data_IF_027336117858
#
_entry.id   IF_027336117858
#
_cell.length_a   1.000
_cell.length_b   1.000
_cell.length_c   1.000
_cell.angle_alpha   90.00
_cell.angle_beta   90.00
_cell.angle_gamma   90.00
#
_symmetry.space_group_name_H-M   'P 1'
#
loop_
_entity.id
_entity.type
_entity.pdbx_description
1 polymer ?
#
# COMPACT_ATOMS: atom_id res chain seq x y z
N UNK A 1 12.59 -5.67 1.35
CA UNK A 1 11.69 -4.13 1.65
C UNK A 1 12.00 -3.57 1.05
N UNK A 2 11.29 -2.65 0.21
CA UNK A 2 11.79 -1.55 -0.74
C UNK A 2 11.78 -0.69 0.31
N UNK A 3 12.89 0.44 0.77
CA UNK A 3 13.19 1.35 1.54
C UNK A 3 13.62 2.71 0.93
N UNK A 4 11.76 3.80 1.23
CA UNK A 4 12.22 5.14 0.75
C UNK A 4 12.23 5.85 2.02
N UNK A 5 12.84 5.64 2.68
CA UNK A 5 13.21 6.57 3.97
C UNK A 5 14.13 7.99 2.99
N UNK A 6 14.76 7.38 2.16
CA UNK A 6 16.52 8.50 2.34
C UNK A 6 15.65 9.17 0.86
N UNK A 7 14.46 9.12 0.15
CA UNK A 7 13.89 9.72 -0.41
C UNK A 7 13.14 10.66 0.11
N UNK A 8 12.15 9.98 1.39
CA UNK A 8 11.86 11.12 2.49
C UNK A 8 12.15 12.19 2.97
N UNK A 9 13.14 11.16 2.96
CA UNK A 9 14.05 12.72 3.95
C UNK A 9 15.43 13.72 2.66
N UNK A 10 14.98 13.20 1.69
CA UNK A 10 15.44 14.04 0.18
C UNK A 10 16.64 14.18 0.35
N UNK A 11 17.78 12.57 1.14
CA UNK A 11 18.66 12.25 0.38
C UNK A 11 19.36 11.57 -1.02
N UNK A 12 18.17 11.42 -0.97
CA UNK A 12 18.35 10.30 -2.41
C UNK A 12 17.49 10.54 -3.38
N UNK A 13 17.22 10.73 -4.51
CA UNK A 13 16.00 10.19 -5.89
C UNK A 13 15.56 9.19 -5.55
N UNK A 14 14.09 9.10 -6.07
CA UNK A 14 13.70 7.48 -6.30
C UNK A 14 14.53 6.59 -7.46
N UNK A 15 14.67 7.38 -8.28
CA UNK A 15 15.74 6.69 -9.45
C UNK A 15 17.13 6.34 -8.26
N UNK A 16 17.61 6.79 -7.70
CA UNK A 16 18.46 6.25 -6.91
C UNK A 16 18.30 5.20 -6.42
N UNK A 17 17.14 5.25 -5.58
CA UNK A 17 16.46 3.93 -4.50
C UNK A 17 16.66 2.93 -5.70
N UNK A 18 16.00 2.92 -6.54
CA UNK A 18 15.42 2.25 -7.36
C UNK A 18 16.17 1.59 -8.86
N UNK A 19 17.19 1.87 -8.49
CA UNK A 19 18.25 1.49 -9.66
C UNK A 19 18.53 -0.01 -9.58
N UNK A 20 18.28 -0.46 -10.91
CA UNK A 20 18.81 -1.96 -10.78
C UNK A 20 17.12 -2.81 -10.74
N UNK A 21 16.34 -2.41 -9.62
CA UNK A 21 14.71 -3.29 -9.38
C UNK A 21 14.18 -3.40 -10.88
N UNK A 22 13.69 -4.80 -10.39
CA UNK A 22 13.47 -5.22 -11.40
C UNK A 22 11.77 -5.64 -11.34
N UNK A 23 11.09 -5.90 -12.56
CA UNK A 23 9.80 -6.29 -12.21
C UNK A 23 9.43 -7.95 -11.46
N UNK A 24 10.80 -8.55 -11.36
CA UNK A 24 10.53 -9.84 -10.29
C UNK A 24 10.90 -9.69 -8.87
N UNK A 25 11.67 -8.48 -8.79
CA UNK A 25 12.26 -7.80 -7.41
C UNK A 25 10.87 -7.29 -7.02
N UNK A 26 10.16 -6.76 -7.57
CA UNK A 26 8.31 -5.78 -7.50
C UNK A 26 7.24 -7.28 -7.16
N UNK A 27 7.58 -8.09 -7.60
CA UNK A 27 6.41 -9.29 -7.21
C UNK A 27 7.18 -10.01 -6.14
N UNK A 28 8.27 -9.86 -5.85
CA UNK A 28 8.88 -10.74 -4.82
C UNK A 28 8.73 -9.69 -3.54
N UNK A 29 8.23 -8.42 -3.51
CA UNK A 29 8.54 -7.22 -2.42
C UNK A 29 7.12 -6.93 -2.08
N UNK A 30 5.46 -7.68 -3.69
CA UNK A 30 4.74 -7.17 -3.51
C UNK A 30 4.02 -8.76 -2.49
N UNK A 31 4.82 -9.85 -2.42
CA UNK A 31 4.46 -11.42 -2.02
C UNK A 31 5.07 -11.06 0.35
N UNK A 32 5.91 -10.02 -0.04
CA UNK A 32 6.83 -9.75 0.98
C UNK A 32 5.92 -9.19 2.29
N UNK A 33 4.98 -7.98 1.42
CA UNK A 33 4.70 -7.08 2.26
C UNK A 33 3.23 -7.80 2.61
N UNK A 34 2.78 -8.56 1.47
CA UNK A 34 1.41 -9.67 2.14
C UNK A 34 1.56 -10.35 3.24
N UNK A 35 2.82 -11.17 2.99
CA UNK A 35 3.29 -12.47 3.85
C UNK A 35 3.19 -11.83 5.24
N UNK A 36 3.82 -10.72 5.43
CA UNK A 36 4.67 -9.59 6.77
C UNK A 36 2.86 -9.41 7.24
N UNK A 37 2.22 -8.86 6.74
CA UNK A 37 0.58 -8.50 7.32
C UNK A 37 0.16 -9.89 7.76
N UNK A 38 -0.51 -10.58 7.03
CA UNK A 38 -0.30 -11.95 7.43
C UNK A 38 0.27 -12.53 8.52
N UNK A 39 1.12 -12.56 8.62
CA UNK A 39 2.21 -13.08 9.84
C UNK A 39 1.38 -12.23 11.44
N UNK A 40 1.73 -11.14 10.96
CA UNK A 40 1.30 -10.32 12.27
C UNK A 40 -0.19 -10.45 12.93
N UNK A 41 -1.05 -11.02 11.65
CA UNK A 41 -2.58 -11.03 12.19
C UNK A 41 -2.57 -12.26 12.17
N UNK A 42 -1.40 -13.62 12.36
CA UNK A 42 -1.71 -14.97 12.48
C UNK A 42 -2.64 -15.33 13.66
N UNK A 43 -2.74 -14.87 14.51
CA UNK A 43 -3.70 -15.01 15.53
C UNK A 43 -4.66 -13.95 16.05
N UNK A 44 -4.83 -13.28 15.04
CA UNK A 44 -6.00 -12.12 15.40
C UNK A 44 -6.95 -13.02 15.10
N UNK A 45 -8.23 -12.39 15.96
CA UNK A 45 -9.80 -12.72 15.64
C UNK A 45 -10.39 -11.42 15.21
N UNK A 46 -11.91 -12.14 15.22
CA UNK A 46 -13.03 -10.76 14.97
C UNK A 46 -12.78 -9.63 15.52
N UNK A 47 -12.58 -9.79 17.40
CA UNK A 47 -12.54 -8.66 18.08
C UNK A 47 -11.30 -7.68 17.83
N UNK A 48 -10.32 -7.75 17.55
CA UNK A 48 -9.03 -7.86 17.13
C UNK A 48 -9.22 -6.80 15.98
N UNK A 49 -9.80 -7.04 14.67
CA UNK A 49 -10.43 -6.08 13.47
C UNK A 49 -11.31 -5.26 13.84
N UNK A 50 -11.95 -5.12 14.69
CA UNK A 50 -13.33 -4.44 15.27
C UNK A 50 -12.55 -3.38 16.30
N UNK A 51 -11.71 -4.00 17.26
CA UNK A 51 -10.77 -3.23 18.54
C UNK A 51 -10.00 -1.29 17.69
N UNK A 52 -11.14 -0.62 18.59
CA UNK A 52 -10.14 0.69 18.43
C UNK A 52 -9.14 0.95 19.26
N UNK A 53 -7.79 1.06 18.39
CA UNK A 53 -6.50 1.32 19.37
C UNK A 53 -6.32 2.67 19.76
N UNK A 54 -5.87 2.36 21.29
CA UNK A 54 -5.23 4.08 21.48
C UNK A 54 -4.12 4.62 20.88
N UNK A 55 -4.75 5.78 20.23
CA UNK A 55 -3.50 6.36 19.25
C UNK A 55 -3.92 7.83 19.58
N UNK A 56 -2.82 8.81 20.08
CA UNK A 56 -3.01 10.08 20.34
C UNK A 56 -2.59 10.61 19.09
N UNK A 57 -1.85 10.22 18.21
CA UNK A 57 -1.39 10.91 17.13
C UNK A 57 -1.78 10.77 15.73
N UNK A 58 -3.53 10.36 16.11
CA UNK A 58 -4.28 9.72 15.30
C UNK A 58 -4.56 11.11 14.01
N UNK A 59 -4.04 11.66 13.16
CA UNK A 59 -4.23 12.52 11.87
C UNK A 59 -4.04 11.91 10.93
N UNK A 60 -5.09 11.74 10.00
CA UNK A 60 -5.40 11.25 8.49
C UNK A 60 -6.06 12.90 7.90
N UNK A 61 -4.72 13.55 6.97
CA UNK A 61 -5.07 15.18 6.50
C UNK A 61 -6.14 14.59 5.28
N UNK A 62 -6.33 13.44 4.78
CA UNK A 62 -6.63 12.91 3.42
C UNK A 62 -8.04 12.11 3.98
N UNK A 63 -8.33 12.38 4.90
CA UNK A 63 -10.12 11.67 5.43
C UNK A 63 -11.01 12.28 5.16
N UNK A 64 -12.20 11.59 4.33
CA UNK A 64 -13.28 12.27 3.88
C UNK A 64 -14.33 13.55 4.50
N UNK A 65 -14.12 13.50 5.81
CA UNK A 65 -14.49 14.32 6.74
C UNK A 65 -13.17 14.62 7.58
N UNK A 66 -13.28 15.93 8.68
CA UNK A 66 -12.94 16.33 9.45
C UNK A 66 -13.39 15.62 10.58
N UNK A 67 -14.19 14.59 11.12
CA UNK A 67 -14.11 13.89 11.65
C UNK A 67 -13.80 12.67 12.18
N UNK A 68 -13.30 12.60 10.88
CA UNK A 68 -12.53 11.22 10.74
C UNK A 68 -11.02 11.13 10.44
N UNK A 69 -10.63 12.58 9.88
CA UNK A 69 -9.22 12.95 10.70
C UNK A 69 -8.67 12.82 11.58
N UNK A 70 -9.22 12.56 12.69
CA UNK A 70 -9.25 11.98 14.23
C UNK A 70 -9.53 10.82 14.68
N UNK A 71 -9.52 9.92 13.92
CA UNK A 71 -9.66 8.31 14.11
C UNK A 71 -8.67 7.29 14.43
N UNK A 72 -8.21 6.83 15.66
CA UNK A 72 -7.57 5.86 15.27
C UNK A 72 -8.05 4.83 14.39
N UNK A 73 -7.31 4.10 14.02
CA UNK A 73 -7.80 3.12 12.60
C UNK A 73 -7.65 2.13 13.13
N UNK A 74 -8.47 0.98 12.99
CA UNK A 74 -8.85 -0.25 13.29
C UNK A 74 -8.12 -1.30 12.40
N UNK A 75 -7.52 -2.34 12.49
CA UNK A 75 -7.11 -3.35 11.46
C UNK A 75 -7.68 -3.58 9.95
N UNK A 76 -9.57 -3.56 10.39
CA UNK A 76 -9.55 -3.18 9.47
C UNK A 76 -10.03 -2.15 8.19
N UNK A 77 -9.78 -1.16 8.90
CA UNK A 77 -9.09 0.30 8.52
C UNK A 77 -7.76 0.14 7.73
N UNK A 78 -7.14 -0.16 8.96
CA UNK A 78 -5.54 0.17 7.79
C UNK A 78 -5.52 -0.85 6.40
N UNK A 79 -5.71 -2.30 6.99
CA UNK A 79 -5.58 -3.44 5.66
C UNK A 79 -6.61 -2.89 4.46
N UNK A 80 -7.93 -1.59 4.61
CA UNK A 80 -8.18 -1.59 3.24
C UNK A 80 -7.32 -0.33 2.70
N UNK A 81 -7.02 0.62 3.48
CA UNK A 81 -6.13 1.58 2.97
C UNK A 81 -5.10 0.91 2.61
N UNK A 82 -4.15 0.27 2.95
CA UNK A 82 -2.96 -0.22 2.58
C UNK A 82 -2.79 -0.89 1.47
N UNK A 83 -4.47 -1.82 1.12
CA UNK A 83 -4.18 -2.23 -0.34
C UNK A 83 -5.14 -1.73 -1.10
N UNK A 84 -5.70 -0.48 -1.23
CA UNK A 84 -6.33 0.29 -2.02
C UNK A 84 -5.15 0.98 -2.69
N UNK A 85 -4.10 1.81 -1.64
CA UNK A 85 -2.84 2.22 -2.04
C UNK A 85 -2.17 1.62 -3.28
N UNK A 86 -1.48 0.39 -2.94
CA UNK A 86 -1.19 -0.68 -3.36
C UNK A 86 -1.65 -1.17 -4.74
N UNK A 87 -2.76 -1.45 -4.98
CA UNK A 87 -4.13 -1.43 -5.97
C UNK A 87 -3.89 -0.09 -7.02
N UNK A 88 -4.05 0.86 -6.45
CA UNK A 88 -3.89 1.89 -7.29
C UNK A 88 -2.49 2.18 -8.11
N UNK A 89 -1.20 2.55 -7.06
CA UNK A 89 -0.16 2.17 -7.79
C UNK A 89 0.17 1.50 -8.88
N UNK A 90 -0.30 -0.32 -8.38
CA UNK A 90 -0.35 -1.49 -9.41
C UNK A 90 -0.47 -1.24 -10.82
N UNK A 91 -2.07 -0.64 -10.91
CA UNK A 91 -2.92 0.23 -12.22
C UNK A 91 -2.57 0.28 -12.48
N UNK A 92 -2.03 1.60 -11.90
CA UNK A 92 -1.65 2.75 -13.05
C UNK A 92 0.16 2.52 -13.06
N UNK A 93 1.08 2.04 -12.52
CA UNK A 93 2.24 1.01 -13.20
C UNK A 93 1.88 0.27 -14.14
N UNK A 94 0.94 -0.12 -14.55
CA UNK A 94 0.80 -1.25 -15.50
C UNK A 94 0.38 -0.52 -16.86
N UNK A 95 -0.57 0.43 -16.74
CA UNK A 95 -0.92 1.43 -18.02
C UNK A 95 0.35 1.94 -18.15
N UNK A 96 1.20 3.04 -17.27
CA UNK A 96 2.27 3.72 -17.52
C UNK A 96 3.63 2.43 -17.95
N UNK A 97 3.75 1.51 -17.91
CA UNK A 97 4.85 0.36 -18.68
C UNK A 97 3.65 -0.25 -20.22
N UNK A 98 2.28 0.18 -20.45
CA UNK A 98 2.48 0.81 -21.86
C UNK A 98 2.51 1.52 -22.58
N UNK A 99 2.87 2.80 -22.16
CA UNK A 99 3.08 4.00 -22.61
C UNK A 99 1.94 4.93 -22.41
N UNK A 100 0.85 4.13 -21.72
CA UNK A 100 -0.24 5.15 -21.32
C UNK A 100 0.27 6.46 -20.22
N UNK A 101 -0.31 8.05 -20.51
CA UNK A 101 0.17 8.99 -19.73
C UNK A 101 -0.93 9.00 -18.35
N UNK A 102 -0.45 9.61 -17.29
CA UNK A 102 -1.34 9.59 -16.16
C UNK A 102 -3.07 10.46 -16.45
N UNK A 103 -3.86 10.11 -15.88
CA UNK A 103 -5.28 10.47 -16.29
C UNK A 103 -5.75 10.71 -15.54
N UNK A 104 -5.80 10.51 -14.48
CA UNK A 104 -6.34 10.42 -12.66
C UNK A 104 -6.53 9.14 -11.87
N UNK A 105 -6.75 9.50 -10.73
CA UNK A 105 -6.53 8.32 -9.63
C UNK A 105 -7.71 7.29 -10.30
N UNK A 106 -7.25 6.26 -10.02
CA UNK A 106 -7.79 4.54 -10.10
C UNK A 106 -8.19 4.14 -8.51
N UNK A 107 -8.04 4.76 -7.27
CA UNK A 107 -8.11 4.11 -6.14
C UNK A 107 -9.79 3.80 -6.01
N UNK A 108 -10.07 2.76 -5.41
CA UNK A 108 -11.31 2.26 -4.60
C UNK A 108 -10.76 1.57 -3.42
N UNK A 109 -11.67 1.95 -2.36
CA UNK A 109 -11.05 1.46 -1.00
C UNK A 109 -12.45 1.30 -0.38
N UNK A 110 -12.71 -0.12 -0.02
CA UNK A 110 -13.51 -0.61 0.46
C UNK A 110 -14.21 0.44 2.25
N UNK A 111 -15.23 0.41 2.17
CA UNK A 111 -15.57 1.25 3.12
C UNK A 111 -15.25 0.33 5.03
N UNK A 112 -14.18 0.87 5.58
CA UNK A 112 -13.95 -0.05 6.69
C UNK A 112 -14.58 -0.33 7.46
N UNK A 113 -15.86 0.40 7.91
CA UNK A 113 -16.71 -0.21 8.85
C UNK A 113 -17.41 -1.28 8.34
N UNK A 114 -17.24 -1.98 7.11
CA UNK A 114 -18.19 -3.01 6.87
C UNK A 114 -17.30 -4.40 6.82
N UNK A 115 -15.80 -4.14 7.34
CA UNK A 115 -15.13 -4.98 7.74
C UNK A 115 -14.92 -5.27 8.70
N UNK A 116 -15.56 -6.44 9.46
CA UNK A 116 -15.62 -6.34 10.90
C UNK A 116 -15.01 -8.11 11.25
N UNK A 117 -14.57 -9.01 10.53
CA UNK A 117 -14.09 -9.96 10.61
C UNK A 117 -12.58 -10.71 9.90
N UNK A 118 -12.04 -11.39 10.70
CA UNK A 118 -10.79 -11.37 10.19
C UNK A 118 -10.51 -12.17 8.88
N UNK A 119 -11.17 -13.32 8.84
CA UNK A 119 -12.07 -13.73 7.50
C UNK A 119 -11.81 -12.97 5.88
N UNK A 120 -12.45 -11.73 6.45
CA UNK A 120 -12.30 -10.21 5.54
C UNK A 120 -10.98 -9.81 4.76
N UNK A 121 -10.64 -9.80 6.73
CA UNK A 121 -9.07 -9.03 6.22
C UNK A 121 -8.42 -9.92 5.38
N UNK A 122 -8.12 -11.77 5.67
CA UNK A 122 -7.27 -12.76 4.79
C UNK A 122 -7.33 -12.48 3.44
N UNK A 123 -9.27 -12.26 3.27
CA UNK A 123 -9.49 -12.46 2.24
C UNK A 123 -9.09 -11.31 1.07
N UNK A 124 -9.16 -10.16 1.73
CA UNK A 124 -8.81 -8.51 1.36
C UNK A 124 -7.35 -9.20 1.13
N UNK A 125 -6.66 -9.19 1.95
CA UNK A 125 -5.17 -9.28 1.78
C UNK A 125 -4.77 -9.76 0.18
N UNK A 126 -5.04 -11.01 0.20
CA UNK A 126 -4.60 -11.86 -0.79
C UNK A 126 -5.45 -12.15 -2.08
N UNK A 127 -6.52 -11.83 -2.42
CA UNK A 127 -6.75 -10.46 -3.07
C UNK A 127 -6.44 -9.36 -3.86
N UNK A 128 -5.84 -8.53 -2.85
CA UNK A 128 -4.78 -7.16 -3.02
C UNK A 128 -3.90 -8.29 -3.67
N UNK A 129 -2.88 -8.98 -3.18
CA UNK A 129 -1.88 -10.00 -4.02
C UNK A 129 -2.11 -10.19 -5.09
N UNK A 130 -2.82 -11.01 -4.92
CA UNK A 130 -3.41 -11.44 -6.60
C UNK A 130 -3.42 -10.22 -7.84
N UNK A 131 -3.95 -9.33 -7.27
CA UNK A 131 -4.32 -7.95 -8.24
C UNK A 131 -2.76 -7.67 -8.55
N UNK A 132 -2.10 -6.80 -7.64
CA UNK A 132 -0.81 -6.25 -7.91
C UNK A 132 -0.03 -7.74 -8.86
N UNK A 133 0.23 -8.81 -8.71
CA UNK A 133 0.84 -9.49 -8.69
C UNK A 133 0.46 -9.63 -10.90
N UNK A 134 -1.17 -9.43 -10.71
CA UNK A 134 -1.56 -9.83 -12.27
C UNK A 134 -1.03 -8.54 -13.20
N UNK A 135 -1.41 -6.98 -12.61
CA UNK A 135 -0.92 -6.12 -12.67
C UNK A 135 0.81 -5.56 -13.28
N UNK A 136 1.18 -6.68 -12.30
CA UNK A 136 3.22 -6.77 -13.06
C UNK A 136 2.91 -7.95 -14.42
N UNK A 137 2.15 -8.85 -14.59
CA UNK A 137 2.08 -10.34 -15.51
C UNK A 137 1.52 -9.15 -16.53
N UNK A 138 1.34 -8.55 -16.32
CA UNK A 138 0.42 -8.14 -17.89
C UNK A 138 1.34 -7.19 -18.62
N UNK A 139 2.27 -6.58 -18.13
CA UNK A 139 3.60 -5.94 -18.16
C UNK A 139 4.07 -6.09 -20.01
N UNK A 140 4.93 -5.81 -20.87
CA UNK A 140 5.25 -6.28 -21.97
C UNK A 140 6.61 -6.25 -21.91
N UNK A 141 7.17 -7.25 -22.49
CA UNK A 141 8.59 -8.04 -22.45
C UNK A 141 9.72 -6.48 -22.65
N UNK A 142 9.09 -5.64 -23.24
CA UNK A 142 9.57 -4.02 -23.50
C UNK A 142 9.22 -3.36 -22.94
N UNK A 143 8.56 -2.92 -21.23
CA UNK A 143 8.25 -1.77 -20.98
C UNK A 143 8.28 -0.39 -21.08
N UNK A 144 7.72 0.56 -21.70
CA UNK A 144 7.68 2.17 -21.69
C UNK A 144 7.83 2.82 -20.37
N UNK A 145 9.74 2.18 -19.98
CA UNK A 145 10.03 2.86 -18.70
C UNK A 145 10.80 4.47 -19.18
N UNK A 146 10.98 4.60 -20.17
CA UNK A 146 10.89 6.33 -20.46
C UNK A 146 9.73 7.28 -20.17
N UNK A 147 8.85 6.46 -19.69
CA UNK A 147 7.74 8.19 -19.58
C UNK A 147 7.69 7.51 -18.39
N UNK A 148 8.08 8.51 -17.56
CA UNK A 148 7.90 9.24 -16.63
C UNK A 148 7.18 10.28 -16.12
N UNK A 149 5.95 10.07 -15.31
CA UNK A 149 5.02 11.19 -14.58
C UNK A 149 4.94 11.30 -13.23
N UNK A 150 5.00 12.74 -12.52
CA UNK A 150 4.37 12.79 -11.21
C UNK A 150 3.60 11.89 -10.81
N UNK A 151 4.10 11.51 -9.63
CA UNK A 151 3.21 10.66 -8.71
C UNK A 151 1.95 10.94 -8.27
N UNK A 152 2.21 12.16 -7.73
CA UNK A 152 0.69 12.80 -7.62
C UNK A 152 1.09 14.65 -7.68
N UNK A 153 0.10 15.24 -7.58
CA UNK A 153 0.58 16.80 -7.90
C UNK A 153 1.96 17.21 -7.09
N UNK A 154 3.08 17.43 -7.46
CA UNK A 154 3.83 18.27 -6.83
C UNK A 154 5.11 17.53 -6.42
N UNK A 155 4.72 16.03 -6.70
CA UNK A 155 5.68 14.51 -5.87
C UNK A 155 6.27 14.50 -6.78
N UNK A 156 7.21 13.64 -6.96
CA UNK A 156 8.55 12.75 -7.61
C UNK A 156 8.37 12.31 -9.26
N UNK A 157 8.53 12.54 -10.15
CA UNK A 157 8.48 12.09 -11.21
C UNK A 157 8.62 10.62 -11.35
N UNK A 158 8.55 9.38 -11.77
CA UNK A 158 8.43 8.28 -11.52
C UNK A 158 7.90 7.37 -13.07
N UNK A 159 8.65 6.48 -13.36
CA UNK A 159 8.37 5.89 -14.51
C UNK A 159 7.13 4.20 -14.00
N UNK A 160 7.10 3.08 -14.77
CA UNK A 160 6.33 2.23 -14.09
C UNK A 160 7.09 1.37 -12.71
N UNK A 161 8.31 1.26 -12.58
CA UNK A 161 8.73 0.53 -11.54
C UNK A 161 8.80 1.66 -10.38
N UNK A 162 9.37 2.74 -10.44
CA UNK A 162 8.79 3.45 -9.24
C UNK A 162 7.12 4.05 -8.88
N UNK A 163 6.36 4.25 -9.61
CA UNK A 163 4.83 3.69 -9.41
C UNK A 163 4.60 2.75 -8.47
N UNK A 164 4.68 1.25 -9.30
CA UNK A 164 4.85 0.33 -8.07
C UNK A 164 5.13 0.13 -7.23
N UNK A 165 6.40 0.85 -6.84
CA UNK A 165 7.67 1.06 -6.02
C UNK A 165 7.20 1.35 -5.01
N UNK A 166 5.87 2.45 -5.28
CA UNK A 166 5.48 3.95 -3.95
C UNK A 166 4.58 2.97 -3.49
N UNK A 167 3.69 2.69 -4.09
CA UNK A 167 2.29 1.51 -3.67
C UNK A 167 2.83 0.44 -2.50
N UNK A 168 3.90 -0.28 -2.76
CA UNK A 168 4.82 -1.14 -1.61
C UNK A 168 5.06 -0.36 -0.35
N UNK A 169 5.92 0.81 -0.77
CA UNK A 169 6.69 1.54 0.42
C UNK A 169 5.51 2.13 1.32
N UNK A 170 4.25 2.79 0.65
CA UNK A 170 3.38 3.15 1.07
C UNK A 170 2.61 2.28 2.51
N UNK A 171 2.44 0.20 1.92
CA UNK A 171 2.18 -0.52 2.63
C UNK A 171 3.18 -1.01 3.70
N UNK A 172 4.22 -0.79 3.13
CA UNK A 172 5.80 -0.94 4.67
C UNK A 172 5.44 -0.13 5.50
N UNK A 173 5.34 0.94 4.84
CA UNK A 173 5.13 2.54 6.08
C UNK A 173 4.15 1.82 7.63
N UNK A 174 3.23 1.25 7.18
CA UNK A 174 2.27 0.62 7.63
C UNK A 174 2.50 -0.42 9.14
N UNK A 175 3.43 -0.82 8.52
CA UNK A 175 3.41 -2.16 9.30
C UNK A 175 3.75 -2.26 10.58
N UNK A 176 4.59 -0.92 10.93
CA UNK A 176 4.43 -0.45 12.34
C UNK A 176 3.35 -0.59 13.17
N UNK A 177 2.38 0.42 12.23
CA UNK A 177 0.85 0.65 12.58
C UNK A 177 -0.23 -0.88 12.87
N UNK A 178 0.48 -1.93 11.90
CA UNK A 178 -0.75 -2.90 12.18
C UNK A 178 -0.25 -3.20 13.60
N UNK A 179 1.52 -3.71 13.68
CA UNK A 179 1.85 -4.36 14.79
C UNK A 179 1.28 -3.86 16.06
N UNK A 180 0.90 -2.53 16.78
CA UNK A 180 0.91 -1.60 17.40
C UNK A 180 -0.55 -2.15 17.74
N UNK A 181 -1.53 -2.02 16.45
CA UNK A 181 -2.94 -2.42 16.69
C UNK A 181 -2.99 -3.65 17.07
N UNK A 182 -2.42 -4.97 16.81
CA UNK A 182 -2.54 -6.13 17.23
C UNK A 182 -1.77 -6.36 18.72
N UNK A 183 -0.51 -5.52 19.07
CA UNK A 183 -0.33 -5.51 20.48
C UNK A 183 -1.45 -4.90 21.04
N UNK A 184 -2.03 -4.45 20.84
CA UNK A 184 -3.26 -3.56 22.12
C UNK A 184 -4.57 -4.66 21.90
N UNK A 185 -4.78 -5.19 20.84
CA UNK A 185 -5.77 -5.56 20.47
C UNK A 185 -6.10 -7.24 21.64
N UNK A 186 -4.63 -7.90 21.79
CA UNK A 186 -4.74 -9.08 22.32
C UNK A 186 -3.58 -8.49 23.67
N UNK A 187 -3.80 -7.45 24.05
CA UNK A 187 -3.50 -7.14 25.84
C UNK A 187 -4.91 -7.59 26.31
N UNK A 188 -5.88 -7.22 25.91
CA UNK A 188 -7.44 -7.04 26.19
C UNK A 188 -8.20 -8.40 26.56
#
# INVERSE_FOLDING_TARGET
MLDLQPVIAGTQTLAEVLEGVTKDDLARETNELIDRILALIADCNDAAVVFVPIDPDAHDPAAATESDAHIAWTLGHVVVHVTAGGEECAFLGAEQARGVAFHGRSRYEVPWETVTSIAQVRARLEESRRMMLACLAVWPDAPHLELEEEAWPGGPRVNAVGRHALGLAHGFGHLAQIEEIVRQSMAE
#
